data_IF_356210584759
#
_entry.id   IF_356210584759
#
_cell.length_a   1.000
_cell.length_b   1.000
_cell.length_c   1.000
_cell.angle_alpha   90.00
_cell.angle_beta   90.00
_cell.angle_gamma   90.00
#
_symmetry.space_group_name_H-M   'P 1'
#
loop_
_entity.id
_entity.type
_entity.pdbx_description
1 polymer ?
#
# COMPACT_ATOMS: atom_id res chain seq x y z
N UNK A 1 45.09 5.26 -18.56
CA UNK A 1 44.38 6.48 -18.89
C UNK A 1 42.85 5.71 -18.73
N UNK A 2 41.88 5.55 -17.68
CA UNK A 2 41.51 6.28 -16.88
C UNK A 2 41.44 5.76 -15.55
N UNK A 3 41.95 5.73 -14.67
CA UNK A 3 41.34 5.74 -13.14
C UNK A 3 39.75 6.68 -12.78
N UNK A 4 38.81 6.01 -12.45
CA UNK A 4 37.74 6.62 -11.78
C UNK A 4 37.24 5.70 -10.50
N UNK A 5 38.03 5.55 -9.03
CA UNK A 5 37.26 5.49 -8.16
C UNK A 5 35.59 6.17 -7.85
N UNK A 6 34.88 5.14 -7.53
CA UNK A 6 33.72 6.20 -6.53
C UNK A 6 33.16 5.45 -5.42
N UNK A 7 33.39 6.14 -4.70
CA UNK A 7 32.66 5.69 -3.18
C UNK A 7 31.61 4.90 -2.86
N UNK A 8 31.68 4.13 -1.78
CA UNK A 8 30.62 3.70 -0.66
C UNK A 8 30.36 4.92 -0.14
N UNK A 9 28.62 4.77 0.35
CA UNK A 9 27.95 5.70 1.00
C UNK A 9 28.01 4.77 2.30
N UNK A 10 28.65 5.11 3.36
CA UNK A 10 28.23 4.46 4.60
C UNK A 10 26.83 5.30 5.38
N UNK A 11 25.96 4.16 5.47
CA UNK A 11 24.83 4.32 6.59
C UNK A 11 24.89 5.36 7.96
N UNK A 12 23.73 5.96 8.60
CA UNK A 12 23.39 7.03 9.16
C UNK A 12 23.31 5.87 10.56
N UNK A 13 24.33 5.86 11.42
CA UNK A 13 24.21 5.46 13.38
C UNK A 13 23.31 6.23 14.16
N UNK A 14 22.42 5.86 14.56
CA UNK A 14 22.27 7.20 15.36
C UNK A 14 22.81 6.80 17.04
N UNK A 15 23.52 7.50 17.76
CA UNK A 15 24.08 7.54 18.57
C UNK A 15 22.98 8.52 19.17
N UNK A 16 22.65 8.20 20.42
CA UNK A 16 21.73 8.74 21.49
C UNK A 16 22.32 9.61 22.84
N UNK A 17 22.79 10.38 22.69
CA UNK A 17 23.96 10.78 24.08
C UNK A 17 23.22 11.29 25.23
N UNK A 18 23.06 10.87 26.30
CA UNK A 18 22.13 11.35 27.23
C UNK A 18 22.98 12.41 28.10
N UNK A 19 22.78 13.78 27.91
CA UNK A 19 23.28 15.00 28.54
C UNK A 19 22.64 15.70 29.58
N UNK A 20 22.92 15.03 30.86
CA UNK A 20 21.95 15.66 32.07
C UNK A 20 23.39 16.51 32.53
N UNK A 21 22.58 18.17 32.41
CA UNK A 21 23.39 18.98 32.97
C UNK A 21 22.79 19.94 33.83
N UNK A 22 22.93 20.06 35.54
CA UNK A 22 22.26 20.59 36.16
C UNK A 22 23.03 21.46 36.70
N UNK A 23 23.09 23.41 36.00
CA UNK A 23 23.86 24.02 36.94
C UNK A 23 22.97 25.34 37.42
N UNK A 24 23.74 25.87 38.61
CA UNK A 24 23.00 26.47 39.04
C UNK A 24 23.75 27.85 39.12
N UNK A 25 22.84 29.01 38.75
CA UNK A 25 23.21 30.50 39.05
C UNK A 25 22.58 31.44 38.16
N UNK A 26 22.77 32.68 38.66
CA UNK A 26 21.91 33.59 38.22
C UNK A 26 22.00 34.81 37.58
N UNK A 27 21.26 36.00 37.21
CA UNK A 27 20.58 37.57 37.05
C UNK A 27 20.57 37.78 35.52
N UNK A 28 19.91 38.95 35.72
CA UNK A 28 19.28 39.30 34.57
C UNK A 28 19.62 40.93 34.16
N UNK A 29 19.96 41.89 33.26
CA UNK A 29 18.57 42.03 32.41
C UNK A 29 19.19 42.38 31.14
N UNK A 30 18.35 42.48 30.50
CA UNK A 30 17.57 43.76 29.28
C UNK A 30 18.24 43.41 27.61
N UNK A 31 16.82 43.27 26.35
CA UNK A 31 16.73 43.54 25.77
C UNK A 31 16.99 43.33 24.38
N UNK A 32 15.73 43.33 23.53
CA UNK A 32 15.77 43.46 22.03
C UNK A 32 15.65 41.56 21.67
N UNK A 33 14.64 40.99 21.19
CA UNK A 33 14.20 41.79 19.84
C UNK A 33 14.34 40.07 18.57
N UNK A 34 13.14 40.04 18.35
CA UNK A 34 13.27 39.12 16.95
C UNK A 34 13.35 37.58 16.71
N UNK A 35 12.12 37.09 16.71
CA UNK A 35 11.69 35.84 15.46
C UNK A 35 12.45 34.86 14.84
N UNK A 36 12.09 33.56 15.64
CA UNK A 36 11.75 32.66 14.18
C UNK A 36 11.82 31.31 15.01
N UNK A 37 10.41 30.64 15.41
CA UNK A 37 9.99 29.82 15.80
C UNK A 37 10.35 28.45 14.20
N UNK A 38 11.46 28.43 13.64
CA UNK A 38 11.73 27.55 12.04
C UNK A 38 10.76 26.22 13.19
N UNK A 39 9.27 25.74 12.94
CA UNK A 39 8.71 24.66 12.18
C UNK A 39 9.06 24.27 11.04
N UNK A 40 10.08 23.34 11.70
CA UNK A 40 10.15 22.13 10.38
C UNK A 40 9.40 21.27 10.28
N UNK A 41 8.09 21.85 9.27
CA UNK A 41 7.12 20.91 8.84
C UNK A 41 8.20 20.11 7.49
N UNK A 42 8.60 19.46 8.16
CA UNK A 42 9.16 17.75 7.41
C UNK A 42 7.88 17.67 6.86
N UNK A 43 6.96 18.09 6.01
CA UNK A 43 6.10 17.81 5.16
C UNK A 43 6.09 16.34 4.79
N UNK A 44 5.89 15.04 5.40
CA UNK A 44 5.88 13.99 5.26
C UNK A 44 5.04 14.44 3.92
N UNK A 45 6.05 14.00 2.81
CA UNK A 45 5.52 13.98 1.21
C UNK A 45 4.12 12.89 1.33
N UNK A 46 3.51 13.09 1.54
CA UNK A 46 1.91 11.95 1.74
C UNK A 46 2.36 11.11 0.59
N UNK A 47 2.66 9.70 0.69
CA UNK A 47 3.19 9.01 -0.73
C UNK A 47 1.66 8.92 -1.27
N UNK A 48 1.83 9.62 -2.62
CA UNK A 48 0.87 9.48 -3.56
C UNK A 48 0.40 8.37 -4.05
N UNK A 49 -0.99 7.74 -3.05
CA UNK A 49 -1.38 6.53 -3.38
C UNK A 49 -2.11 6.53 -4.65
N UNK A 50 -1.13 5.98 -5.72
CA UNK A 50 -0.91 6.25 -7.22
C UNK A 50 -1.49 4.63 -7.10
N UNK A 51 -3.00 4.52 -7.58
CA UNK A 51 -3.37 3.25 -7.65
C UNK A 51 -2.93 2.42 -9.17
N UNK A 52 -1.67 2.18 -9.46
CA UNK A 52 -0.90 1.61 -10.12
C UNK A 52 -1.06 0.34 -10.45
N UNK A 53 -1.25 -0.87 -11.92
CA UNK A 53 -0.76 -2.00 -12.09
C UNK A 53 0.19 -2.64 -11.29
N UNK A 54 1.79 -1.72 -11.13
CA UNK A 54 2.62 -2.61 -10.86
C UNK A 54 2.60 -2.46 -9.38
N UNK A 55 2.01 -1.04 -8.75
CA UNK A 55 1.53 -0.97 -7.07
C UNK A 55 1.01 -2.23 -6.63
N UNK A 56 0.07 -1.97 -6.93
CA UNK A 56 -1.51 -3.01 -7.11
C UNK A 56 -0.76 -4.63 -6.58
N UNK A 57 0.04 -5.06 -7.94
CA UNK A 57 0.70 -6.25 -8.14
C UNK A 57 1.64 -6.61 -7.09
N UNK A 58 2.67 -6.04 -7.14
CA UNK A 58 3.31 -6.10 -5.76
C UNK A 58 3.15 -6.10 -4.35
N UNK A 59 1.30 -5.43 -4.05
CA UNK A 59 0.89 -5.81 -2.92
C UNK A 59 0.32 -7.08 -2.86
N UNK A 60 -0.52 -7.33 -4.23
CA UNK A 60 -0.89 -9.19 -3.93
C UNK A 60 0.01 -9.72 -4.06
N UNK A 61 1.35 -10.08 -4.52
CA UNK A 61 2.35 -10.47 -4.40
C UNK A 61 2.57 -10.41 -2.73
N UNK A 62 3.16 -9.79 -2.36
CA UNK A 62 3.27 -9.57 -0.70
C UNK A 62 2.27 -10.54 0.08
N UNK A 63 0.70 -9.92 -0.67
CA UNK A 63 0.23 -11.14 0.66
C UNK A 63 0.01 -12.44 0.38
N UNK A 64 0.17 -12.71 -1.08
CA UNK A 64 0.38 -14.49 -1.13
C UNK A 64 1.55 -15.06 -0.91
N UNK A 65 2.88 -13.89 -0.49
CA UNK A 65 4.12 -14.37 -0.10
C UNK A 65 4.30 -15.90 -1.05
N UNK A 66 4.49 -16.87 -0.36
CA UNK A 66 5.08 -18.49 -1.13
C UNK A 66 4.16 -19.08 -0.66
N UNK A 67 2.69 -18.61 -0.42
CA UNK A 67 1.79 -19.23 -0.66
C UNK A 67 1.01 -19.24 -1.87
N UNK A 68 0.22 -20.44 -2.43
CA UNK A 68 -0.28 -20.33 -3.51
C UNK A 68 -2.03 -19.89 -3.14
N UNK A 69 -2.63 -19.75 -2.06
CA UNK A 69 -3.67 -18.73 -1.60
C UNK A 69 -3.47 -18.46 -0.26
N UNK A 70 -4.39 -17.05 -0.10
CA UNK A 70 -4.32 -16.52 1.25
C UNK A 70 -5.96 -16.07 1.11
N UNK A 71 -6.62 -15.89 2.11
CA UNK A 71 -7.67 -14.92 2.51
C UNK A 71 -7.09 -13.68 3.44
N UNK A 72 -7.96 -12.68 2.84
CA UNK A 72 -7.32 -11.15 3.42
C UNK A 72 -8.48 -10.20 3.35
N UNK A 73 -9.23 -9.59 4.36
CA UNK A 73 -10.03 -8.71 4.66
C UNK A 73 -9.49 -7.78 2.90
N UNK A 74 -10.75 -7.25 2.24
CA UNK A 74 -10.23 -6.82 0.81
C UNK A 74 -9.97 -5.51 1.03
N UNK A 75 -9.77 -4.67 2.50
CA UNK A 75 -8.49 -3.34 2.30
C UNK A 75 -7.41 -3.54 2.32
N UNK A 76 -6.80 -5.27 2.26
CA UNK A 76 -5.69 -5.50 2.76
C UNK A 76 -5.23 -5.57 0.84
N UNK A 77 -5.90 -5.05 -0.23
CA UNK A 77 -5.12 -4.87 -1.51
C UNK A 77 -4.87 -3.54 -1.56
N UNK A 78 -4.80 -3.01 -1.06
CA UNK A 78 -4.63 -1.44 -1.45
C UNK A 78 -3.89 -0.48 -0.19
N UNK A 79 -2.75 0.11 0.18
CA UNK A 79 -2.52 0.99 1.03
C UNK A 79 -3.12 2.16 1.71
N UNK A 80 -3.87 2.51 0.51
CA UNK A 80 -5.29 3.48 1.09
C UNK A 80 -7.01 3.36 1.12
N UNK A 81 -7.14 4.23 1.78
CA UNK A 81 -8.56 3.80 2.53
C UNK A 81 -9.27 4.22 1.20
N UNK A 82 -10.81 3.41 0.92
CA UNK A 82 -11.34 3.45 0.42
C UNK A 82 -12.83 3.05 1.07
N UNK A 83 -14.41 3.21 -0.03
CA UNK A 83 -15.20 2.88 1.12
C UNK A 83 -15.92 2.08 0.12
N UNK A 84 -15.74 1.08 -0.98
CA UNK A 84 -16.70 0.76 -1.63
C UNK A 84 -15.58 -0.08 -2.94
N UNK A 85 -15.55 -1.22 -3.37
CA UNK A 85 -14.83 -1.87 -4.21
C UNK A 85 -15.49 -3.03 -4.71
N UNK A 86 -15.94 -2.60 -6.68
CA UNK A 86 -16.50 -3.30 -7.02
C UNK A 86 -15.97 -4.00 -8.63
N UNK A 87 -15.68 -5.36 -9.05
CA UNK A 87 -15.02 -5.97 -9.39
C UNK A 87 -16.29 -5.98 -11.13
N UNK A 88 -15.13 -5.67 -12.17
CA UNK A 88 -16.33 -6.11 -13.48
C UNK A 88 -15.43 -6.61 -13.92
N UNK A 89 -16.15 -8.07 -15.12
CA UNK A 89 -15.54 -8.25 -15.88
C UNK A 89 -15.97 -7.79 -17.52
N UNK A 90 -14.76 -7.24 -18.47
CA UNK A 90 -15.14 -6.65 -19.42
C UNK A 90 -13.91 -7.03 -20.45
N UNK A 91 -13.24 -5.91 -21.21
CA UNK A 91 -11.88 -5.87 -22.07
C UNK A 91 -10.86 -6.60 -20.95
N UNK A 92 -11.12 -5.94 -19.97
CA UNK A 92 -9.97 -6.57 -18.61
C UNK A 92 -10.62 -6.48 -17.68
N UNK A 93 -10.11 -7.03 -16.46
CA UNK A 93 -10.56 -7.12 -15.00
C UNK A 93 -11.09 -5.43 -14.04
N UNK A 94 -11.87 -5.05 -14.18
CA UNK A 94 -12.17 -3.76 -13.76
C UNK A 94 -12.10 -3.69 -11.87
N UNK A 95 -10.87 -3.30 -11.03
CA UNK A 95 -11.38 -2.69 -9.99
C UNK A 95 -12.08 -1.41 -9.65
N UNK A 96 -13.15 -1.09 -9.06
CA UNK A 96 -13.98 0.24 -9.12
C UNK A 96 -13.79 0.35 -7.85
N UNK A 97 -12.88 1.43 -7.32
CA UNK A 97 -13.06 2.29 -5.82
C UNK A 97 -13.91 3.03 -5.81
N UNK A 98 -14.58 3.22 -4.87
CA UNK A 98 -15.05 4.69 -4.51
C UNK A 98 -14.13 5.07 -3.08
N UNK A 99 -13.61 6.22 -3.56
CA UNK A 99 -12.94 7.13 -2.78
C UNK A 99 -13.00 8.27 -2.27
N UNK A 100 -13.58 8.46 -1.07
CA UNK A 100 -14.32 10.01 -0.84
C UNK A 100 -15.66 10.32 -1.65
N UNK A 101 -16.36 9.56 -1.94
CA UNK A 101 -17.55 9.75 -2.77
C UNK A 101 -17.26 9.61 -4.06
N UNK A 102 -15.45 9.58 -4.73
CA UNK A 102 -15.55 9.47 -6.31
C UNK A 102 -14.69 7.96 -6.87
N UNK A 103 -15.03 8.18 -7.68
CA UNK A 103 -14.52 6.92 -8.58
C UNK A 103 -13.27 6.66 -8.65
N UNK A 104 -12.41 6.03 -8.70
CA UNK A 104 -10.72 5.59 -9.37
C UNK A 104 -11.19 3.74 -9.74
N UNK A 105 -10.60 3.82 -11.00
CA UNK A 105 -10.93 2.85 -11.97
C UNK A 105 -9.10 2.17 -12.22
N UNK A 106 -8.58 0.66 -11.70
CA UNK A 106 -7.73 0.02 -12.34
C UNK A 106 -7.87 -0.77 -13.14
N UNK A 107 -7.70 -0.87 -13.77
CA UNK A 107 -7.55 -1.57 -15.23
C UNK A 107 -6.66 -2.86 -14.88
N UNK A 108 -6.75 -4.09 -15.11
CA UNK A 108 -5.60 -5.38 -14.91
C UNK A 108 -6.27 -6.67 -16.25
N UNK A 109 -4.96 -6.77 -16.42
CA UNK A 109 -4.77 -7.41 -17.68
C UNK A 109 -5.22 -9.04 -17.23
N UNK A 110 -6.36 -9.71 -17.76
CA UNK A 110 -6.75 -10.90 -17.71
C UNK A 110 -5.83 -12.26 -17.51
N UNK A 111 -4.09 -12.09 -18.77
CA UNK A 111 -3.01 -12.67 -18.58
C UNK A 111 -2.22 -12.86 -16.78
N UNK A 112 -2.71 -11.61 -15.84
CA UNK A 112 -1.91 -11.49 -14.78
C UNK A 112 -3.34 -11.57 -13.86
N UNK A 113 -4.30 -11.58 -13.63
CA UNK A 113 -5.64 -11.08 -12.68
C UNK A 113 -6.92 -11.40 -12.97
N UNK A 114 -7.73 -11.82 -12.85
CA UNK A 114 -9.14 -12.64 -13.06
C UNK A 114 -9.85 -12.51 -12.00
N UNK A 115 -11.31 -12.40 -11.97
CA UNK A 115 -12.36 -13.19 -11.70
C UNK A 115 -13.10 -14.22 -12.09
N UNK A 116 -13.48 -15.15 -12.09
CA UNK A 116 -14.34 -16.19 -12.76
C UNK A 116 -15.89 -15.48 -13.30
N UNK A 117 -16.08 -16.17 -13.77
CA UNK A 117 -17.82 -15.56 -14.40
C UNK A 117 -18.93 -15.80 -13.59
N UNK A 118 -19.63 -15.12 -13.99
CA UNK A 118 -20.49 -14.95 -12.21
C UNK A 118 -21.72 -15.92 -11.99
N UNK A 119 -21.67 -17.13 -12.70
CA UNK A 119 -22.21 -18.11 -13.06
C UNK A 119 -21.35 -19.00 -11.90
N UNK A 120 -19.99 -18.64 -11.89
CA UNK A 120 -19.18 -19.83 -11.13
C UNK A 120 -19.56 -19.12 -9.27
N UNK A 121 -19.05 -20.55 -8.71
CA UNK A 121 -19.27 -20.28 -7.20
C UNK A 121 -18.01 -19.50 -6.84
N UNK A 122 -18.56 -18.24 -6.06
CA UNK A 122 -17.58 -17.88 -5.20
C UNK A 122 -17.22 -16.49 -6.14
N UNK A 123 -17.59 -16.57 -7.35
CA UNK A 123 -17.28 -15.09 -8.38
C UNK A 123 -16.98 -14.01 -7.73
N UNK A 124 -16.34 -13.24 -8.26
CA UNK A 124 -16.24 -11.82 -7.62
C UNK A 124 -16.82 -11.05 -8.90
N UNK A 125 -17.37 -11.48 -10.19
CA UNK A 125 -17.92 -11.19 -11.60
C UNK A 125 -19.27 -9.92 -10.56
N UNK A 126 -19.09 -8.80 -11.01
CA UNK A 126 -20.50 -7.44 -11.06
C UNK A 126 -20.61 -7.73 -9.20
N UNK A 127 -19.84 -7.98 -8.11
CA UNK A 127 -19.54 -8.03 -6.97
C UNK A 127 -19.24 -7.10 -6.72
N UNK A 128 -19.86 -5.89 -5.60
CA UNK A 128 -19.25 -5.10 -4.31
C UNK A 128 -18.80 -5.31 -3.35
N UNK A 129 -17.64 -4.80 -2.91
CA UNK A 129 -17.19 -5.69 -1.25
C UNK A 129 -16.98 -3.96 -0.46
N UNK A 130 -17.12 -4.07 0.81
CA UNK A 130 -16.50 -3.25 2.02
C UNK A 130 -14.97 -3.74 2.53
N UNK A 131 -14.86 -2.92 2.79
CA UNK A 131 -13.32 -3.10 3.30
C UNK A 131 -13.27 -4.32 4.00
N UNK A 132 -13.82 -4.57 4.88
CA UNK A 132 -14.21 -5.78 6.16
C UNK A 132 -14.35 -7.28 5.45
N UNK A 133 -14.63 -6.94 4.62
CA UNK A 133 -14.98 -8.51 3.55
C UNK A 133 -13.92 -9.34 3.07
N UNK A 134 -13.90 -10.30 3.47
CA UNK A 134 -13.18 -11.65 3.20
C UNK A 134 -12.88 -11.82 1.46
N UNK A 135 -11.85 -11.96 1.15
CA UNK A 135 -11.74 -12.72 -0.21
C UNK A 135 -10.67 -13.34 0.08
N UNK A 136 -10.48 -14.48 -0.71
CA UNK A 136 -9.85 -15.42 -1.24
C UNK A 136 -8.95 -14.91 -2.04
N UNK A 137 -7.55 -14.44 -2.31
CA UNK A 137 -6.27 -14.26 -3.19
C UNK A 137 -5.62 -15.94 -3.65
N UNK A 138 -5.90 -16.32 -4.87
CA UNK A 138 -5.21 -17.31 -5.22
C UNK A 138 -4.64 -17.67 -6.48
N UNK A 139 -3.23 -18.20 -6.51
CA UNK A 139 -2.56 -18.39 -7.75
C UNK A 139 -4.10 -19.69 -8.54
N UNK A 140 -4.11 -19.53 -10.07
CA UNK A 140 -4.61 -20.04 -10.74
C UNK A 140 -3.83 -21.82 -11.12
N UNK A 141 -2.48 -21.38 -10.93
CA UNK A 141 -1.77 -22.61 -11.20
C UNK A 141 -0.53 -22.81 -10.17
N UNK A 142 -1.17 -23.65 -9.09
CA UNK A 142 -0.44 -23.82 -7.61
C UNK A 142 1.55 -24.19 -8.33
N UNK A 143 2.34 -23.33 -6.95
CA UNK A 143 3.35 -23.78 -7.47
C UNK A 143 4.07 -22.93 -8.83
N UNK A 144 3.78 -21.83 -9.62
CA UNK A 144 3.96 -21.26 -11.19
C UNK A 144 3.76 -19.81 -10.79
N UNK A 145 4.59 -19.36 -11.47
CA UNK A 145 3.87 -18.02 -11.57
C UNK A 145 3.19 -17.81 -12.67
N UNK A 146 1.75 -17.34 -12.46
CA UNK A 146 0.72 -17.24 -13.55
C UNK A 146 -0.60 -16.34 -12.77
N UNK A 147 -1.48 -16.33 -13.77
CA UNK A 147 -2.84 -15.44 -13.47
C UNK A 147 -3.07 -15.61 -11.47
N UNK A 148 -3.59 -14.35 -11.16
CA UNK A 148 -3.95 -14.37 -9.87
C UNK A 148 -5.44 -15.08 -10.04
N UNK A 149 -6.16 -15.48 -9.21
CA UNK A 149 -7.97 -15.17 -8.82
C UNK A 149 -8.30 -14.32 -7.87
N UNK A 150 -9.39 -13.71 -7.71
CA UNK A 150 -9.84 -13.53 -6.59
C UNK A 150 -11.26 -13.79 -6.61
N UNK A 151 -11.54 -13.85 -5.43
CA UNK A 151 -12.94 -15.33 -5.30
C UNK A 151 -13.60 -14.43 -3.67
N UNK A 152 -14.64 -14.80 -3.49
CA UNK A 152 -15.58 -14.06 -2.17
C UNK A 152 -15.04 -15.46 -1.21
N UNK A 153 -14.58 -15.09 -0.53
CA UNK A 153 -14.12 -16.02 0.41
C UNK A 153 -15.54 -17.14 1.17
N UNK A 154 -15.37 -18.23 1.20
CA UNK A 154 -16.28 -19.32 1.67
C UNK A 154 -16.75 -19.62 3.13
N UNK A 155 -16.18 -18.66 3.93
CA UNK A 155 -16.68 -18.50 4.87
C UNK A 155 -17.96 -17.83 5.30
N UNK A 156 -18.40 -16.91 4.48
CA UNK A 156 -19.77 -15.99 4.67
C UNK A 156 -21.19 -16.89 3.97
N UNK A 157 -21.09 -18.37 4.86
CA UNK A 157 -22.85 -18.53 4.58
C UNK A 157 -23.14 -19.54 6.03
#
# INVERSE_FOLDING_TARGET
>A
MFDTTTAAAPAPHCSVGDARARGRGPALPRLALLIFSLVSIAGCAMADSSLSKEHFARQVDALLGRRDAVEVPASALTDFPWQRLCFERDDALLLKFTVDGHERVLALPYEEFFVDEGHVKDSLEHACLRPADRILIKKKYPGYAGPVEFQKSGQGG
#
